data_IF_865316817143
#
_entry.id   IF_865316817143
#
_cell.length_a   1.000
_cell.length_b   1.000
_cell.length_c   1.000
_cell.angle_alpha   90.00
_cell.angle_beta   90.00
_cell.angle_gamma   90.00
#
_symmetry.space_group_name_H-M   'P 1'
#
loop_
_entity.id
_entity.type
_entity.pdbx_description
1 polymer ?
#
# COMPACT_ATOMS: atom_id res chain seq x y z
N UNK A 1 -42.66 14.14 0.40
CA UNK A 1 -42.78 13.58 -0.57
C UNK A 1 -41.40 14.15 -1.09
N UNK A 2 -40.62 12.40 -0.24
CA UNK A 2 -38.69 12.38 -0.15
C UNK A 2 -38.29 12.26 -1.85
N UNK A 3 -37.88 13.15 -2.42
CA UNK A 3 -37.02 13.14 -3.74
C UNK A 3 -35.93 11.90 -3.24
N UNK A 4 -36.23 10.79 -3.75
CA UNK A 4 -34.78 9.80 -3.93
C UNK A 4 -33.80 10.11 -4.85
N UNK A 5 -32.48 10.74 -3.85
CA UNK A 5 -31.47 10.71 -4.47
C UNK A 5 -30.87 9.93 -5.47
N UNK A 6 -31.39 9.63 -7.18
CA UNK A 6 -30.16 8.80 -8.01
C UNK A 6 -29.13 8.98 -7.43
N UNK A 7 -28.48 7.65 -6.67
CA UNK A 7 -27.13 7.27 -6.93
C UNK A 7 -26.15 7.42 -8.33
N UNK A 8 -24.97 8.53 -8.67
CA UNK A 8 -24.84 8.36 -9.89
C UNK A 8 -24.59 7.44 -10.50
N UNK A 9 -25.08 7.24 -11.17
CA UNK A 9 -24.59 5.70 -12.46
C UNK A 9 -22.98 5.80 -12.29
N UNK A 10 -22.50 4.81 -12.19
CA UNK A 10 -21.02 4.98 -12.59
C UNK A 10 -20.60 4.13 -14.00
N UNK A 11 -20.27 5.52 -14.76
CA UNK A 11 -20.16 5.43 -16.46
C UNK A 11 -18.40 4.67 -16.45
N UNK A 12 -18.66 3.71 -17.29
CA UNK A 12 -17.89 2.84 -17.20
C UNK A 12 -16.06 3.78 -18.15
N UNK A 13 -14.79 3.83 -17.69
CA UNK A 13 -14.42 4.45 -18.51
C UNK A 13 -14.07 4.10 -20.06
N UNK A 14 -14.36 5.16 -20.94
CA UNK A 14 -13.91 5.78 -22.20
C UNK A 14 -12.70 5.17 -22.46
N UNK A 15 -11.87 4.06 -22.96
CA UNK A 15 -11.11 3.99 -24.15
C UNK A 15 -11.25 4.10 -25.43
N UNK A 16 -10.65 5.07 -26.01
CA UNK A 16 -10.40 5.59 -27.48
C UNK A 16 -9.16 5.91 -27.77
N UNK A 17 -8.54 4.66 -28.50
CA UNK A 17 -7.27 4.75 -29.64
C UNK A 17 -6.02 4.80 -28.08
N UNK A 18 -6.44 3.74 -27.31
CA UNK A 18 -5.27 3.55 -26.00
C UNK A 18 -4.83 4.71 -25.25
N UNK A 19 -6.55 5.62 -25.25
CA UNK A 19 -6.39 6.67 -24.42
C UNK A 19 -7.12 6.65 -23.16
N UNK A 20 -7.06 6.86 -22.69
CA UNK A 20 -7.90 6.48 -21.24
C UNK A 20 -8.54 8.07 -20.51
N UNK A 21 -9.64 8.47 -20.98
CA UNK A 21 -10.35 9.61 -21.23
C UNK A 21 -11.57 9.61 -19.68
N UNK A 22 -11.18 10.49 -18.79
CA UNK A 22 -11.81 10.09 -17.99
C UNK A 22 -13.67 10.82 -17.81
N UNK A 23 -14.49 10.50 -17.80
CA UNK A 23 -16.03 10.71 -17.83
C UNK A 23 -16.53 12.22 -16.79
N UNK A 24 -15.33 12.93 -16.13
CA UNK A 24 -15.64 13.22 -15.13
C UNK A 24 -14.70 14.51 -15.30
N UNK A 25 -14.33 15.80 -14.57
CA UNK A 25 -13.47 16.68 -14.67
C UNK A 25 -12.57 16.40 -13.45
N UNK A 26 -11.28 16.35 -13.36
CA UNK A 26 -10.75 16.77 -11.80
C UNK A 26 -9.63 17.79 -11.93
N UNK A 27 -9.97 18.26 -10.66
CA UNK A 27 -9.50 19.57 -9.86
C UNK A 27 -8.08 19.62 -9.89
N UNK A 28 -7.52 17.92 -9.31
CA UNK A 28 -6.42 17.38 -10.01
C UNK A 28 -6.18 15.64 -10.26
N UNK A 29 -5.02 15.56 -10.67
CA UNK A 29 -4.67 14.24 -11.02
C UNK A 29 -4.40 13.00 -9.58
N UNK A 30 -5.64 12.12 -10.00
CA UNK A 30 -5.82 10.98 -8.64
C UNK A 30 -4.21 10.93 -8.19
N UNK A 31 -3.57 10.40 -9.25
CA UNK A 31 -2.15 9.78 -8.80
C UNK A 31 -1.33 11.04 -8.59
N UNK A 32 -1.02 12.21 -9.03
CA UNK A 32 -0.80 13.37 -8.05
C UNK A 32 -0.96 13.05 -6.77
N UNK A 33 -2.41 13.13 -6.75
CA UNK A 33 -2.93 12.72 -5.39
C UNK A 33 -2.52 12.08 -4.59
N UNK A 34 -2.27 10.68 -4.54
CA UNK A 34 -1.82 9.49 -4.48
C UNK A 34 -0.29 9.60 -4.09
N UNK A 35 0.62 10.48 -5.08
CA UNK A 35 2.37 10.60 -4.58
C UNK A 35 2.35 11.75 -3.18
N UNK A 36 1.34 12.49 -3.10
CA UNK A 36 1.60 12.95 -1.92
C UNK A 36 2.17 12.12 -0.66
N UNK A 37 1.64 10.96 -0.60
CA UNK A 37 1.88 9.64 0.12
C UNK A 37 3.11 8.49 -0.32
N UNK A 38 2.94 7.83 -1.29
CA UNK A 38 3.89 7.43 -2.17
C UNK A 38 4.90 7.37 -2.40
N UNK A 39 4.88 8.52 -3.15
CA UNK A 39 6.11 9.55 -3.40
C UNK A 39 7.11 9.81 -2.63
N UNK A 40 7.02 9.26 -1.30
CA UNK A 40 8.10 9.78 -0.21
C UNK A 40 8.86 8.68 0.03
N UNK A 41 10.10 9.08 0.33
CA UNK A 41 11.05 7.74 0.32
C UNK A 41 10.76 7.32 1.77
N UNK A 42 10.76 5.38 1.61
CA UNK A 42 10.42 4.73 2.76
C UNK A 42 9.43 4.26 2.58
N UNK A 43 8.22 5.43 2.25
CA UNK A 43 6.67 4.82 2.78
C UNK A 43 6.47 3.63 2.57
N UNK A 44 6.54 3.03 1.31
CA UNK A 44 5.61 2.09 0.50
C UNK A 44 6.83 0.74 1.44
N UNK A 45 7.81 0.87 2.00
CA UNK A 45 8.51 0.00 2.47
C UNK A 45 7.72 -0.60 3.86
N UNK A 46 7.57 1.37 5.01
CA UNK A 46 6.91 0.77 6.15
C UNK A 46 5.44 0.24 5.73
N UNK A 47 4.85 0.90 4.68
CA UNK A 47 3.80 0.15 4.83
C UNK A 47 3.57 -1.49 4.17
N UNK A 48 4.57 -2.04 3.71
CA UNK A 48 4.78 -3.44 3.41
C UNK A 48 4.86 -4.25 4.85
N UNK A 49 5.99 -3.80 5.47
CA UNK A 49 6.29 -4.13 6.90
C UNK A 49 4.99 -4.06 8.00
N UNK A 50 3.86 -2.89 8.14
CA UNK A 50 2.84 -2.53 8.60
C UNK A 50 2.04 -3.98 8.54
N UNK A 51 1.56 -3.64 6.49
CA UNK A 51 0.34 -4.67 6.22
C UNK A 51 0.64 -5.58 5.94
N UNK A 52 1.95 -6.34 5.26
CA UNK A 52 2.02 -7.72 4.92
C UNK A 52 2.62 -8.51 6.16
N UNK A 53 3.69 -7.61 6.51
CA UNK A 53 4.76 -8.75 7.45
C UNK A 53 4.12 -8.34 8.51
N UNK A 54 3.01 -7.85 9.01
CA UNK A 54 2.86 -7.80 10.51
C UNK A 54 3.78 -6.47 11.55
N UNK A 55 4.87 -6.15 11.13
CA UNK A 55 5.88 -5.82 11.58
C UNK A 55 5.55 -3.86 12.15
N UNK A 56 4.79 -3.91 13.74
CA UNK A 56 3.92 -2.95 14.18
C UNK A 56 5.06 -1.90 15.27
N UNK A 57 6.30 -2.74 15.69
CA UNK A 57 7.10 -1.89 16.92
C UNK A 57 8.55 -0.96 16.21
N UNK A 58 7.82 0.48 16.44
CA UNK A 58 9.40 0.72 15.74
C UNK A 58 10.45 0.26 15.59
N UNK A 59 11.67 -0.24 16.97
CA UNK A 59 12.77 -0.76 17.04
C UNK A 59 12.65 -1.73 15.36
N UNK A 60 11.63 -2.84 15.23
CA UNK A 60 11.20 -3.84 14.42
C UNK A 60 11.27 -3.04 13.22
N UNK A 61 10.43 -2.06 12.70
CA UNK A 61 10.79 -1.52 11.63
C UNK A 61 11.77 -0.77 10.95
N UNK A 62 12.44 -0.36 12.40
CA UNK A 62 13.57 0.46 11.75
C UNK A 62 14.87 -1.00 11.69
N UNK A 63 14.75 -1.80 12.20
CA UNK A 63 15.70 -3.27 11.77
C UNK A 63 14.91 -3.82 10.27
N UNK A 64 13.97 -3.71 10.07
CA UNK A 64 13.36 -4.36 8.76
C UNK A 64 13.92 -3.86 7.63
N UNK A 65 14.04 -2.68 7.38
CA UNK A 65 14.47 -1.32 6.45
C UNK A 65 15.88 -0.94 6.43
N UNK A 66 16.62 -1.92 5.49
CA UNK A 66 18.16 -1.03 5.92
C UNK A 66 18.61 0.29 5.07
N UNK A 67 19.35 0.91 5.70
CA UNK A 67 18.98 2.72 5.50
C UNK A 67 18.45 3.54 5.94
N UNK A 68 17.47 2.83 6.99
CA UNK A 68 16.30 3.77 7.55
C UNK A 68 16.93 4.58 8.55
N UNK A 69 16.48 5.67 9.20
CA UNK A 69 17.19 6.08 10.02
C UNK A 69 15.99 6.66 11.04
N UNK A 70 16.43 6.47 12.59
CA UNK A 70 15.38 6.72 13.68
C UNK A 70 14.78 8.10 13.46
N UNK A 71 15.68 8.94 12.81
CA UNK A 71 14.67 10.58 12.53
C UNK A 71 13.88 10.47 11.49
N UNK A 72 14.12 9.78 10.20
CA UNK A 72 12.63 9.66 9.26
C UNK A 72 12.13 8.64 9.37
N UNK A 73 12.30 7.59 10.18
CA UNK A 73 11.02 6.85 10.52
C UNK A 73 9.96 7.30 11.27
N UNK A 74 10.56 7.89 12.48
CA UNK A 74 10.16 8.62 13.36
C UNK A 74 9.02 9.61 12.67
N UNK A 75 9.56 10.50 11.75
CA UNK A 75 9.34 11.22 10.65
C UNK A 75 7.90 11.09 9.92
N UNK A 76 8.32 9.92 9.16
CA UNK A 76 7.63 9.31 8.06
C UNK A 76 5.60 9.12 9.26
N UNK A 77 6.44 7.83 9.68
CA UNK A 77 4.92 7.28 11.17
C UNK A 77 4.17 8.59 11.51
N UNK A 78 4.82 9.51 11.83
CA UNK A 78 3.83 10.97 12.20
C UNK A 78 3.22 11.64 10.98
N UNK A 79 4.04 11.20 9.34
CA UNK A 79 3.13 11.53 8.54
C UNK A 79 1.99 10.92 7.93
N UNK A 80 2.41 9.66 8.30
CA UNK A 80 1.07 8.52 7.81
C UNK A 80 0.27 8.92 8.85
N UNK A 81 0.48 8.88 10.17
CA UNK A 81 -0.59 9.06 11.00
C UNK A 81 -1.48 10.25 10.76
N UNK A 82 -0.91 11.63 10.54
CA UNK A 82 -1.57 13.00 10.04
C UNK A 82 -2.49 12.72 8.92
N UNK A 83 -1.56 12.04 7.92
CA UNK A 83 -2.69 11.24 7.06
C UNK A 83 -3.60 10.30 6.89
N UNK A 84 -3.75 9.91 7.96
CA UNK A 84 -5.23 9.00 8.19
C UNK A 84 -5.02 7.47 7.43
N UNK A 85 -3.25 6.99 7.05
CA UNK A 85 -3.18 6.28 6.47
C UNK A 85 -2.53 4.78 7.80
N UNK A 86 -1.95 5.13 8.66
CA UNK A 86 -1.87 4.26 9.87
C UNK A 86 -2.32 4.80 11.76
N UNK A 87 -2.35 4.18 12.31
CA UNK A 87 -2.99 4.39 13.78
C UNK A 87 -2.39 3.81 14.64
N UNK A 88 -2.12 4.41 15.77
CA UNK A 88 -1.59 3.91 16.89
C UNK A 88 -2.55 3.03 17.55
N UNK A 89 -1.85 1.81 18.16
CA UNK A 89 -2.44 1.29 19.26
C UNK A 89 -1.87 0.73 19.96
N UNK A 90 -2.70 1.11 21.86
CA UNK A 90 -1.47 0.82 22.59
C UNK A 90 -1.79 -1.03 22.80
N UNK A 91 -0.35 -1.43 23.40
CA UNK A 91 -0.14 -2.86 23.48
C UNK A 91 -1.29 -3.15 25.13
N UNK A 92 -2.31 -4.10 25.38
CA UNK A 92 -3.26 -4.22 26.42
C UNK A 92 -1.76 -4.90 27.24
N UNK A 93 -0.99 -5.55 26.72
CA UNK A 93 0.06 -5.75 28.02
C UNK A 93 0.78 -4.76 28.73
N UNK A 94 1.19 -3.68 27.78
CA UNK A 94 2.56 -3.07 28.30
C UNK A 94 1.96 -1.59 27.79
N UNK A 95 0.98 -0.84 28.58
CA UNK A 95 1.04 0.59 28.19
C UNK A 95 2.07 0.83 27.12
N UNK A 96 2.82 1.43 28.18
CA UNK A 96 4.35 2.18 27.69
C UNK A 96 4.74 1.37 25.88
N UNK A 97 3.93 0.62 24.94
CA UNK A 97 4.46 0.06 23.83
C UNK A 97 3.80 0.65 23.17
N UNK A 98 3.91 1.18 21.94
CA UNK A 98 3.41 1.63 21.15
C UNK A 98 3.18 0.72 19.77
N UNK A 99 2.36 0.35 19.47
CA UNK A 99 1.89 -0.42 18.33
C UNK A 99 1.58 0.27 17.09
N UNK A 100 1.68 0.34 16.09
CA UNK A 100 1.28 0.76 14.55
C UNK A 100 0.41 -0.47 13.59
N UNK A 101 -0.64 0.19 13.59
CA UNK A 101 -1.68 -0.59 12.60
C UNK A 101 -2.20 0.06 11.56
N UNK A 102 -2.41 -0.38 10.06
CA UNK A 102 -3.62 0.04 9.39
C UNK A 102 -4.76 1.00 9.71
N UNK A 103 -5.24 2.13 8.89
CA UNK A 103 -6.60 2.55 8.71
C UNK A 103 -7.46 1.73 7.79
N UNK A 104 -8.21 1.72 7.70
CA UNK A 104 -9.02 1.29 6.72
C UNK A 104 -8.37 2.00 4.89
N UNK A 105 -8.34 3.29 5.43
CA UNK A 105 -7.43 4.22 4.23
C UNK A 105 -5.77 3.53 3.83
N UNK A 106 -5.31 3.09 4.87
CA UNK A 106 -3.75 1.92 4.76
C UNK A 106 -4.31 1.02 4.16
N UNK A 107 -5.56 0.21 4.38
CA UNK A 107 -5.54 -1.03 3.92
C UNK A 107 -6.25 -1.22 2.35
N UNK A 108 -6.53 -0.29 1.78
CA UNK A 108 -6.95 0.40 0.57
C UNK A 108 -5.27 0.83 -0.38
N UNK A 109 -4.14 0.93 0.25
CA UNK A 109 -3.17 1.09 -0.34
C UNK A 109 -2.38 0.11 -0.14
N UNK A 110 -2.73 -1.33 0.21
CA UNK A 110 -2.48 -2.53 -0.17
C UNK A 110 -2.40 -3.37 -1.36
N UNK A 111 -3.36 -3.36 -2.32
CA UNK A 111 -3.54 -3.74 -3.84
C UNK A 111 -2.55 -2.71 -4.39
N UNK A 112 -2.02 -1.55 -4.29
CA UNK A 112 -0.91 -1.09 -4.73
C UNK A 112 0.52 -1.33 -4.48
N UNK A 113 0.57 -1.74 -3.58
CA UNK A 113 1.76 -2.47 -3.24
C UNK A 113 2.18 -3.63 -3.58
N UNK A 114 0.42 -4.36 -3.69
CA UNK A 114 0.81 -6.05 -4.41
C UNK A 114 1.37 -5.94 -5.53
N UNK A 115 0.61 -5.01 -6.91
CA UNK A 115 0.94 -4.41 -7.61
C UNK A 115 2.56 -3.70 -8.05
N UNK A 116 2.89 -2.99 -7.73
CA UNK A 116 4.62 -2.28 -7.08
C UNK A 116 4.92 -4.31 -6.85
N UNK A 117 4.95 -4.77 -6.28
CA UNK A 117 5.31 -5.90 -6.04
C UNK A 117 5.73 -6.94 -7.65
N UNK A 118 4.57 -7.45 -8.06
CA UNK A 118 4.32 -7.98 -9.09
C UNK A 118 5.27 -6.99 -10.46
N UNK A 119 5.11 -6.18 -10.37
CA UNK A 119 6.08 -5.12 -11.39
C UNK A 119 7.73 -5.14 -11.39
N UNK A 120 7.77 -5.66 -10.04
CA UNK A 120 9.37 -5.34 -9.36
C UNK A 120 9.91 -7.12 -9.57
N UNK A 121 9.30 -7.68 -9.20
CA UNK A 121 9.34 -9.89 -9.59
C UNK A 121 9.60 -9.61 -10.80
N UNK A 122 8.71 -8.76 -11.93
CA UNK A 122 8.99 -9.33 -12.91
C UNK A 122 10.14 -8.77 -13.95
N UNK A 123 10.23 -7.35 -13.67
CA UNK A 123 11.08 -6.42 -14.51
C UNK A 123 12.77 -6.32 -13.75
N UNK A 124 12.49 -6.24 -12.57
CA UNK A 124 13.96 -6.33 -11.95
C UNK A 124 14.26 -7.46 -10.89
N UNK A 125 14.46 -8.83 -11.47
CA UNK A 125 14.32 -10.29 -11.23
C UNK A 125 16.09 -10.14 -10.85
N UNK A 126 16.96 -9.46 -11.60
CA UNK A 126 18.32 -9.50 -11.60
C UNK A 126 18.52 -9.28 -10.06
N UNK A 127 17.48 -8.23 -9.80
CA UNK A 127 18.05 -7.18 -8.78
C UNK A 127 17.33 -8.01 -7.60
N UNK A 128 16.12 -8.81 -7.86
CA UNK A 128 15.60 -8.99 -6.72
C UNK A 128 15.85 -10.43 -6.25
N UNK A 129 15.86 -11.42 -7.39
CA UNK A 129 16.12 -13.05 -6.66
C UNK A 129 17.53 -13.10 -7.50
N UNK A 130 18.01 -14.20 -6.14
CA UNK A 130 19.62 -14.84 -6.28
C UNK A 130 19.94 -15.35 -7.72
N UNK A 131 18.78 -16.28 -8.17
CA UNK A 131 18.60 -16.91 -9.85
C UNK A 131 18.40 -15.87 -10.78
N UNK A 132 18.28 -14.81 -10.40
CA UNK A 132 17.61 -13.74 -11.46
C UNK A 132 16.68 -14.06 -12.39
N UNK A 133 15.81 -14.81 -11.95
CA UNK A 133 14.52 -15.74 -12.84
C UNK A 133 13.20 -14.44 -12.64
N UNK A 134 12.51 -13.55 -13.51
CA UNK A 134 11.59 -13.16 -13.00
C UNK A 134 10.15 -14.28 -12.41
N UNK A 135 9.44 -13.84 -11.76
CA UNK A 135 8.55 -14.61 -11.08
C UNK A 135 7.23 -14.10 -11.14
N UNK A 136 5.79 -14.84 -11.09
CA UNK A 136 5.41 -14.15 -11.13
C UNK A 136 4.94 -14.31 -9.11
N UNK A 137 3.48 -13.55 -8.57
CA UNK A 137 3.09 -13.50 -7.37
C UNK A 137 3.06 -14.97 -7.01
N UNK A 138 2.23 -15.91 -7.59
CA UNK A 138 1.84 -16.96 -7.29
C UNK A 138 3.15 -18.12 -7.48
N UNK A 139 4.44 -17.66 -8.00
CA UNK A 139 5.73 -18.50 -7.92
C UNK A 139 6.10 -18.03 -6.35
N UNK A 140 5.96 -16.87 -6.04
CA UNK A 140 6.89 -16.18 -5.00
C UNK A 140 6.40 -16.58 -3.32
N UNK A 141 4.79 -16.33 -3.36
CA UNK A 141 3.68 -16.67 -2.30
C UNK A 141 3.28 -18.21 -2.68
N UNK A 142 3.50 -19.30 -1.99
CA UNK A 142 3.43 -20.58 -2.84
C UNK A 142 2.64 -21.08 -1.30
N UNK A 143 2.26 -20.73 0.00
CA UNK A 143 1.38 -20.97 0.74
C UNK A 143 -0.12 -20.81 0.33
N UNK A 144 -1.08 -21.30 0.92
CA UNK A 144 -2.53 -21.28 0.12
C UNK A 144 -2.88 -19.76 0.78
N UNK A 145 -2.83 -19.57 2.08
CA UNK A 145 -3.46 -18.55 2.87
C UNK A 145 -3.15 -17.42 2.03
N UNK A 146 -1.70 -17.27 2.12
CA UNK A 146 -0.77 -15.86 1.00
C UNK A 146 -1.68 -16.19 -0.38
N UNK A 147 -1.45 -16.86 -1.12
CA UNK A 147 -2.09 -17.04 -2.55
C UNK A 147 -3.54 -16.15 -2.34
N UNK A 148 -4.06 -16.35 -1.36
CA UNK A 148 -5.83 -16.31 -1.26
C UNK A 148 -5.66 -14.49 -0.87
N UNK A 149 -5.06 -14.45 -0.43
CA UNK A 149 -4.59 -12.40 0.59
C UNK A 149 -4.28 -12.08 -1.13
N UNK A 150 -3.20 -12.71 -1.63
CA UNK A 150 -2.38 -12.03 -2.95
C UNK A 150 -3.33 -12.04 -3.88
N UNK A 151 -3.98 -13.23 -4.20
CA UNK A 151 -5.63 -12.94 -5.24
C UNK A 151 -6.46 -12.03 -4.77
N UNK A 152 -6.77 -11.70 -3.86
CA UNK A 152 -8.01 -10.62 -3.76
C UNK A 152 -7.04 -9.48 -3.84
N UNK A 153 -5.83 -9.17 -3.35
CA UNK A 153 -5.47 -7.57 -3.35
C UNK A 153 -4.86 -7.44 -4.39
N UNK A 154 -4.87 -8.41 -5.70
CA UNK A 154 -4.57 -8.28 -7.37
C UNK A 154 -5.93 -7.47 -7.81
N UNK A 155 -6.88 -8.14 -7.38
CA UNK A 155 -8.17 -8.05 -8.26
C UNK A 155 -8.82 -6.90 -7.82
N UNK A 156 -8.72 -5.96 -6.53
CA UNK A 156 -9.01 -5.06 -5.89
C UNK A 156 -8.49 -3.99 -6.54
#
# INVERSE_FOLDING_TARGET
MQKAQLAPKKEKPIIVKGVLLPGVRFQQCPIKASMGVFGRKWTTLILRDVGFRKIDRFNHLLESVPGLTPRVLSMRLKELERDGIIQKVEDETNPMVVRWTLTQKGEDALPILIRLMAFGAKWYAKEVFEDKTPRSLNEIFTRPEAQEIVQRLYQA
#
